data_IF_406853399336
#
_entry.id   IF_406853399336
#
_cell.length_a   1.000
_cell.length_b   1.000
_cell.length_c   1.000
_cell.angle_alpha   90.00
_cell.angle_beta   90.00
_cell.angle_gamma   90.00
#
_symmetry.space_group_name_H-M   'P 1'
#
loop_
_entity.id
_entity.type
_entity.pdbx_description
1 polymer ?
#
# COMPACT_ATOMS: atom_id res chain seq x y z
N UNK A 1 -2.78 -3.57 -15.43
CA UNK A 1 -1.64 -3.58 -14.33
C UNK A 1 -0.99 -3.09 -13.49
N UNK A 2 -1.60 -3.54 -12.12
CA UNK A 2 -1.10 -2.35 -11.37
C UNK A 2 0.34 -3.05 -10.12
N UNK A 3 1.78 -2.89 -10.21
CA UNK A 3 2.61 -3.64 -9.39
C UNK A 3 2.85 -2.73 -8.36
N UNK A 4 3.25 -3.06 -7.16
CA UNK A 4 3.80 -2.47 -6.04
C UNK A 4 5.07 -3.68 -5.85
N UNK A 5 6.53 -3.24 -5.71
CA UNK A 5 7.40 -4.33 -5.61
C UNK A 5 8.43 -3.99 -4.17
N UNK A 6 8.77 -4.46 -3.32
CA UNK A 6 9.86 -4.01 -2.57
C UNK A 6 9.29 -2.73 -1.97
N UNK A 7 7.59 -2.16 -1.76
CA UNK A 7 7.49 -1.06 -0.98
C UNK A 7 8.11 -0.80 0.71
N UNK A 8 8.60 0.01 0.70
CA UNK A 8 8.94 0.65 2.13
C UNK A 8 8.77 1.84 2.26
N UNK A 9 7.71 2.36 3.59
CA UNK A 9 7.27 3.70 3.48
C UNK A 9 7.60 3.34 4.75
N UNK A 10 7.65 5.16 5.29
CA UNK A 10 7.74 5.40 6.72
C UNK A 10 7.30 6.93 6.62
N UNK A 11 7.11 7.46 7.93
CA UNK A 11 7.29 9.09 8.31
C UNK A 11 8.22 9.28 9.54
N UNK A 12 9.21 9.59 9.21
CA UNK A 12 10.32 9.95 10.69
C UNK A 12 10.60 8.85 11.07
N UNK A 13 10.64 8.19 11.99
CA UNK A 13 10.91 6.71 13.00
C UNK A 13 9.65 5.66 12.36
N UNK A 14 8.19 6.30 11.92
CA UNK A 14 7.17 5.14 12.28
C UNK A 14 7.17 5.15 10.84
N UNK A 15 7.19 3.22 11.00
CA UNK A 15 7.20 2.60 9.49
C UNK A 15 5.98 2.41 9.37
N UNK A 16 5.28 2.45 8.09
CA UNK A 16 3.92 2.18 7.48
C UNK A 16 3.69 0.41 6.80
N UNK A 17 5.08 0.50 6.01
CA UNK A 17 5.03 -0.16 5.13
C UNK A 17 6.70 -0.89 5.49
N UNK A 18 6.83 -2.04 4.89
CA UNK A 18 7.92 -2.34 4.81
C UNK A 18 7.88 -3.68 3.97
N UNK A 19 8.87 -3.98 3.37
CA UNK A 19 8.82 -4.81 1.87
C UNK A 19 7.08 -5.13 1.76
N UNK A 20 6.03 -4.64 0.77
CA UNK A 20 4.99 -4.67 0.33
C UNK A 20 5.43 -5.00 -0.79
N UNK A 21 5.01 -6.44 -1.38
CA UNK A 21 4.85 -6.30 -3.12
C UNK A 21 3.05 -7.11 -2.60
N UNK A 22 2.71 -6.10 -4.24
CA UNK A 22 1.05 -6.41 -4.21
C UNK A 22 0.80 -5.72 -5.97
N UNK A 23 -0.20 -6.74 -6.25
CA UNK A 23 -0.11 -6.85 -7.75
C UNK A 23 -1.84 -6.89 -8.17
N UNK A 24 -2.41 -6.11 -9.02
CA UNK A 24 -3.65 -5.74 -8.94
C UNK A 24 -4.09 -6.17 -10.56
N UNK A 25 -4.79 -7.41 -11.11
CA UNK A 25 -4.90 -7.20 -11.86
C UNK A 25 -6.04 -5.84 -13.16
N UNK A 26 -6.31 -6.28 -14.64
CA UNK A 26 -7.05 -5.59 -15.28
C UNK A 26 -8.26 -6.10 -14.77
N UNK A 27 -9.04 -5.76 -14.47
CA UNK A 27 -11.10 -6.03 -14.09
C UNK A 27 -11.07 -6.30 -12.86
N UNK A 28 -10.11 -6.28 -11.82
CA UNK A 28 -10.04 -6.39 -10.08
C UNK A 28 -10.70 -4.96 -9.45
N UNK A 29 -12.03 -6.07 -8.73
CA UNK A 29 -12.37 -4.78 -7.16
C UNK A 29 -11.59 -5.20 -6.73
N UNK A 30 -10.98 -4.53 -5.66
CA UNK A 30 -10.04 -4.10 -4.35
C UNK A 30 -10.61 -3.40 -3.67
N UNK A 31 -10.69 -3.61 -2.57
CA UNK A 31 -10.77 -3.09 -1.37
C UNK A 31 -9.86 -2.95 0.01
N UNK A 32 -9.28 -1.58 0.44
CA UNK A 32 -8.12 -1.45 1.37
C UNK A 32 -8.78 -1.04 3.12
N UNK A 33 -8.72 -2.34 3.67
CA UNK A 33 -9.20 -2.37 4.98
C UNK A 33 -8.17 -2.61 5.99
N UNK A 34 -8.39 -1.70 7.76
CA UNK A 34 -7.68 -1.61 8.57
C UNK A 34 -8.26 -0.28 9.70
N UNK A 35 -7.97 -0.66 10.36
CA UNK A 35 -7.37 0.66 11.37
C UNK A 35 -7.13 1.94 10.81
N UNK A 36 -7.48 3.00 11.34
CA UNK A 36 -7.37 4.21 11.40
C UNK A 36 -5.55 4.38 11.71
N UNK A 37 -4.66 5.33 10.78
CA UNK A 37 -3.47 5.08 10.86
C UNK A 37 -2.70 3.74 9.81
N UNK A 38 -3.18 2.66 9.65
CA UNK A 38 -2.41 1.68 8.98
C UNK A 38 -2.22 2.22 7.75
N UNK A 39 -1.95 3.62 7.22
CA UNK A 39 -1.11 3.70 5.77
C UNK A 39 -2.20 3.50 4.40
N UNK A 40 -3.41 3.50 4.84
CA UNK A 40 -4.46 3.02 3.55
C UNK A 40 -3.94 4.43 2.49
N UNK A 41 -4.36 5.17 3.38
CA UNK A 41 -4.44 6.74 2.43
C UNK A 41 -3.50 6.92 1.69
N UNK A 42 -2.02 6.40 2.73
CA UNK A 42 -0.69 6.63 2.07
C UNK A 42 -0.38 5.68 0.50
N UNK A 43 -1.31 4.57 0.70
CA UNK A 43 -0.77 3.41 -0.26
C UNK A 43 -1.56 3.83 -1.29
N UNK A 44 -3.26 4.39 -1.30
CA UNK A 44 -3.83 5.05 -2.18
C UNK A 44 -3.08 6.65 -3.31
N UNK A 45 -2.03 6.81 -2.02
CA UNK A 45 -1.40 8.26 -3.04
C UNK A 45 -0.27 7.89 -3.87
N UNK A 46 0.01 6.61 -3.45
CA UNK A 46 1.85 6.28 -3.87
C UNK A 46 1.55 6.20 -5.33
N UNK A 47 0.14 5.08 -5.60
CA UNK A 47 -0.32 4.55 -7.09
C UNK A 47 -0.81 5.84 -7.82
#
# INVERSE_FOLDING_TARGET
MLQLSSLTKGFGDHLLFENVNWQIAGGDRVGLCGPNGAGKTTLLRLV
#
